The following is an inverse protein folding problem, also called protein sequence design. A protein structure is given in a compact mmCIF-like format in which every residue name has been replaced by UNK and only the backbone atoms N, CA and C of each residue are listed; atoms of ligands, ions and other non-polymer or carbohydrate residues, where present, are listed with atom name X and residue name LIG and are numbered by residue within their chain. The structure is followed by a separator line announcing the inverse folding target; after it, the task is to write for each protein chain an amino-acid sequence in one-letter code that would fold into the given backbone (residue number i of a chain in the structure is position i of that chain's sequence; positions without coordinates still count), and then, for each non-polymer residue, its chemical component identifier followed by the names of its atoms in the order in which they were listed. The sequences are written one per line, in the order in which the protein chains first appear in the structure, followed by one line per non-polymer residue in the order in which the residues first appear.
data_IF_463776697133
#
_entry.id   IF_463776697133
#
_cell.length_a   1.000
_cell.length_b   1.000
_cell.length_c   1.000
_cell.angle_alpha   90.00
_cell.angle_beta   90.00
_cell.angle_gamma   90.00
#
_symmetry.space_group_name_H-M   'P 1'
#
loop_
_entity.id
_entity.type
_entity.pdbx_description
1 polymer ?
#
# COMPACT_ATOMS: atom_id res chain seq x y z
N UNK A 1 14.14 -28.53 44.39
CA UNK A 1 12.91 -28.07 45.72
C UNK A 1 11.75 -28.16 44.64
N UNK A 2 10.83 -29.19 45.05
CA UNK A 2 10.00 -28.96 45.76
C UNK A 2 9.10 -27.74 46.14
N UNK A 3 7.52 -27.81 45.64
CA UNK A 3 6.24 -28.36 45.88
C UNK A 3 4.92 -27.34 45.67
N UNK A 4 4.36 -27.98 44.93
CA UNK A 4 2.41 -27.48 45.42
C UNK A 4 1.67 -27.14 44.47
N UNK A 5 1.08 -27.77 43.84
CA UNK A 5 -0.66 -27.80 44.08
C UNK A 5 -1.70 -27.04 44.32
N UNK A 6 -2.20 -27.27 43.22
CA UNK A 6 -4.37 -26.98 43.70
C UNK A 6 -4.88 -27.62 42.70
N UNK A 7 -5.19 -28.38 42.69
CA UNK A 7 -6.87 -29.15 42.79
C UNK A 7 -7.90 -28.41 41.86
N UNK A 8 -7.91 -29.33 40.70
CA UNK A 8 -9.21 -29.97 40.72
C UNK A 8 -10.86 -29.74 41.46
N UNK A 9 -11.73 -29.48 41.13
CA UNK A 9 -13.29 -29.74 41.51
C UNK A 9 -14.08 -29.12 40.46
N UNK A 10 -14.77 -28.90 39.35
CA UNK A 10 -16.24 -29.44 39.33
C UNK A 10 -16.58 -29.93 37.78
N UNK A 11 -16.65 -31.06 37.76
CA UNK A 11 -18.22 -31.72 37.19
C UNK A 11 -18.33 -30.94 35.88
N UNK A 12 -18.76 -32.11 34.61
CA UNK A 12 -19.88 -33.10 34.39
C UNK A 12 -20.94 -32.80 34.60
N UNK A 13 -21.72 -32.72 33.52
CA UNK A 13 -23.07 -33.15 32.71
C UNK A 13 -22.79 -32.89 30.98
N UNK A 14 -23.01 -33.85 30.05
CA UNK A 14 -24.24 -35.21 30.10
C UNK A 14 -23.76 -36.55 29.44
N UNK A 15 -24.26 -37.32 30.50
CA UNK A 15 -24.67 -38.10 30.07
C UNK A 15 -25.84 -38.97 29.86
N UNK A 16 -26.27 -39.47 28.46
CA UNK A 16 -27.36 -40.74 28.54
C UNK A 16 -28.68 -40.49 28.50
N UNK A 17 -29.36 -41.28 27.78
CA UNK A 17 -30.77 -41.77 27.58
C UNK A 17 -31.75 -40.53 26.84
N UNK A 18 -32.37 -41.48 26.48
CA UNK A 18 -32.58 -42.75 25.60
C UNK A 18 -34.00 -42.46 24.43
N UNK A 19 -33.70 -43.46 23.67
CA UNK A 19 -34.88 -44.29 22.93
C UNK A 19 -36.08 -42.98 22.86
N UNK A 20 -36.29 -43.26 21.74
CA UNK A 20 -38.45 -43.22 21.37
C UNK A 20 -38.71 -42.60 20.49
N UNK A 21 -39.08 -43.62 19.32
CA UNK A 21 -39.38 -43.10 17.93
C UNK A 21 -41.03 -44.46 17.76
N UNK A 22 -42.05 -43.77 17.34
CA UNK A 22 -42.48 -42.91 16.40
C UNK A 22 -44.11 -42.57 16.99
N UNK A 23 -44.65 -41.29 17.12
CA UNK A 23 -45.97 -40.89 17.13
C UNK A 23 -45.67 -40.46 15.51
N UNK A 24 -46.84 -41.05 15.02
CA UNK A 24 -47.49 -40.89 13.83
C UNK A 24 -48.44 -40.04 14.18
N UNK A 25 -48.47 -38.60 13.65
CA UNK A 25 -49.67 -37.96 13.57
C UNK A 25 -50.14 -37.61 11.92
N UNK A 26 -50.92 -38.30 11.54
CA UNK A 26 -51.88 -37.93 10.39
C UNK A 26 -52.63 -36.34 10.31
N UNK A 27 -52.12 -35.94 9.58
CA UNK A 27 -53.20 -34.77 8.50
C UNK A 27 -53.38 -33.96 9.70
N UNK A 28 -53.03 -32.28 8.90
CA UNK A 28 -53.87 -31.28 8.46
C UNK A 28 -53.19 -30.36 7.99
N UNK A 29 -52.90 -30.83 6.52
CA UNK A 29 -52.56 -30.02 5.33
C UNK A 29 -53.74 -30.10 3.95
N UNK A 30 -54.33 -28.59 4.29
CA UNK A 30 -54.85 -28.46 2.86
C UNK A 30 -55.32 -26.81 2.86
N UNK A 31 -54.21 -26.11 2.26
CA UNK A 31 -54.46 -24.57 2.71
C UNK A 31 -52.60 -24.18 2.55
N UNK A 32 -52.02 -24.35 3.13
CA UNK A 32 -50.68 -24.25 3.15
C UNK A 32 -49.65 -24.48 2.45
N UNK A 33 -49.79 -25.88 1.84
CA UNK A 33 -48.65 -26.56 0.97
C UNK A 33 -48.45 -26.22 -0.58
N UNK A 34 -49.72 -25.63 -0.70
CA UNK A 34 -49.49 -24.79 -2.48
C UNK A 34 -49.18 -23.66 -2.74
N UNK A 35 -49.12 -22.85 -1.77
CA UNK A 35 -48.10 -21.55 -1.23
C UNK A 35 -46.85 -21.75 -1.50
N UNK A 36 -46.11 -23.00 -0.28
CA UNK A 36 -44.83 -23.59 -0.19
C UNK A 36 -44.43 -23.84 -1.65
N UNK A 37 -44.91 -24.32 -2.51
CA UNK A 37 -44.88 -25.41 -3.49
C UNK A 37 -44.30 -24.43 -4.84
N UNK A 38 -45.06 -23.13 -5.12
CA UNK A 38 -44.68 -22.11 -5.82
C UNK A 38 -43.56 -21.15 -5.13
N UNK A 39 -43.50 -20.71 -3.94
CA UNK A 39 -42.51 -19.99 -3.52
C UNK A 39 -41.38 -20.70 -3.47
N UNK A 40 -41.44 -21.80 -2.89
CA UNK A 40 -40.16 -23.04 -3.83
C UNK A 40 -39.45 -22.58 -5.33
N UNK A 41 -40.62 -22.87 -6.03
CA UNK A 41 -39.96 -23.14 -7.16
C UNK A 41 -39.67 -21.88 -7.49
N UNK A 42 -40.35 -20.33 -7.84
CA UNK A 42 -39.94 -19.53 -7.44
C UNK A 42 -38.44 -18.91 -7.08
N UNK A 43 -38.17 -19.67 -6.16
CA UNK A 43 -36.73 -19.20 -5.70
C UNK A 43 -36.18 -20.06 -6.19
N UNK A 44 -36.24 -21.11 -6.40
CA UNK A 44 -35.13 -22.26 -7.00
C UNK A 44 -34.76 -21.16 -8.38
N UNK A 45 -35.77 -21.01 -9.17
CA UNK A 45 -35.46 -20.19 -10.04
C UNK A 45 -34.83 -18.89 -10.33
N UNK A 46 -35.12 -18.55 -9.31
CA UNK A 46 -34.41 -16.97 -8.80
C UNK A 46 -32.87 -17.47 -9.23
N UNK A 47 -32.34 -18.61 -8.03
CA UNK A 47 -31.40 -18.78 -7.62
C UNK A 47 -30.56 -19.56 -8.99
N UNK A 48 -31.36 -20.46 -9.55
CA UNK A 48 -30.86 -20.86 -10.63
C UNK A 48 -30.10 -19.13 -11.96
N UNK A 49 -31.03 -18.33 -12.33
CA UNK A 49 -31.05 -17.42 -12.84
C UNK A 49 -29.60 -16.70 -12.72
N UNK A 50 -29.39 -16.47 -11.40
CA UNK A 50 -28.19 -15.59 -10.43
C UNK A 50 -26.67 -16.73 -10.87
N UNK A 51 -27.00 -18.52 -11.14
CA UNK A 51 -25.93 -19.28 -11.22
C UNK A 51 -25.26 -19.18 -12.50
N UNK A 52 -26.45 -19.09 -13.87
CA UNK A 52 -25.85 -18.95 -14.79
C UNK A 52 -25.02 -17.39 -15.74
N UNK A 53 -23.73 -18.17 -15.10
CA UNK A 53 -22.84 -16.65 -16.05
C UNK A 53 -23.05 -15.41 -15.83
N UNK A 54 -23.39 -14.92 -14.89
CA UNK A 54 -24.30 -13.40 -15.00
C UNK A 54 -22.94 -12.59 -14.44
N UNK A 55 -22.24 -12.33 -13.57
CA UNK A 55 -21.23 -11.58 -13.58
C UNK A 55 -19.84 -11.29 -14.74
N UNK A 56 -19.57 -12.20 -15.46
CA UNK A 56 -18.97 -12.11 -16.07
C UNK A 56 -19.34 -11.13 -17.60
N UNK A 57 -20.69 -11.08 -17.63
CA UNK A 57 -21.23 -10.50 -18.90
C UNK A 57 -21.71 -9.02 -18.51
N UNK A 58 -21.92 -8.72 -17.47
CA UNK A 58 -22.39 -7.39 -16.84
C UNK A 58 -21.52 -6.55 -16.32
N UNK A 59 -20.24 -6.37 -15.58
CA UNK A 59 -19.27 -6.09 -15.30
C UNK A 59 -18.16 -5.47 -16.60
N UNK A 60 -18.72 -4.47 -17.26
CA UNK A 60 -17.49 -3.74 -18.30
C UNK A 60 -17.06 -3.39 -17.58
N UNK A 61 -15.06 -3.90 -17.72
CA UNK A 61 -14.40 -3.65 -17.23
C UNK A 61 -13.77 -1.90 -17.98
N UNK A 62 -13.45 -1.10 -16.75
CA UNK A 62 -12.92 -0.18 -17.29
C UNK A 62 -11.35 -0.02 -16.86
N UNK A 63 -10.24 -0.01 -17.97
CA UNK A 63 -9.05 0.30 -17.50
C UNK A 63 -8.02 0.74 -16.66
N UNK A 64 -8.91 1.72 -16.18
CA UNK A 64 -8.66 2.77 -15.67
C UNK A 64 -8.47 3.38 -14.06
N UNK A 65 -7.83 2.51 -13.02
CA UNK A 65 -7.52 3.27 -11.62
C UNK A 65 -6.66 2.74 -10.95
N UNK A 66 -5.46 2.91 -11.51
CA UNK A 66 -4.03 3.31 -11.59
C UNK A 66 -3.98 4.93 -11.21
N UNK A 67 -4.25 5.70 -9.75
CA UNK A 67 -3.34 6.95 -9.72
C UNK A 67 -4.64 7.99 -9.88
N UNK A 68 -6.02 8.09 -9.31
CA UNK A 68 -6.95 8.93 -9.46
C UNK A 68 -7.13 8.97 -7.82
N UNK A 69 -7.53 9.89 -7.44
CA UNK A 69 -7.95 10.44 -6.16
C UNK A 69 -9.43 10.25 -6.38
N UNK A 70 -10.31 9.40 -6.41
CA UNK A 70 -11.24 9.26 -6.69
C UNK A 70 -11.79 8.05 -5.58
N UNK A 71 -13.07 7.95 -4.92
CA UNK A 71 -13.68 7.47 -3.82
C UNK A 71 -14.30 6.05 -4.55
N UNK A 72 -13.01 5.07 -4.74
CA UNK A 72 -13.26 4.00 -5.06
C UNK A 72 -14.21 3.30 -4.17
N UNK A 73 -14.83 1.97 -4.19
CA UNK A 73 -15.06 1.05 -3.54
C UNK A 73 -14.71 -0.64 -3.84
N UNK A 74 -13.98 -0.82 -2.61
CA UNK A 74 -13.17 -2.12 -3.06
C UNK A 74 -12.24 -1.98 -3.84
N UNK A 75 -11.76 -0.92 -4.55
CA UNK A 75 -10.65 -0.33 -5.20
C UNK A 75 -11.12 -0.47 -6.55
N UNK A 76 -12.49 -0.58 -6.92
CA UNK A 76 -13.47 -0.73 -8.41
C UNK A 76 -13.97 1.13 -8.63
N UNK A 77 -14.24 1.25 -9.59
CA UNK A 77 -15.52 2.37 -9.89
C UNK A 77 -16.25 1.98 -9.60
N UNK A 78 -16.97 3.26 -8.92
CA UNK A 78 -18.40 3.77 -8.11
C UNK A 78 -19.31 2.94 -8.77
N UNK A 79 -19.25 3.07 -10.45
CA UNK A 79 -20.77 2.45 -11.38
C UNK A 79 -20.08 0.70 -11.48
N UNK A 80 -19.08 0.22 -11.47
CA UNK A 80 -18.93 -0.70 -11.69
C UNK A 80 -19.25 -1.53 -9.96
N UNK A 81 -19.10 -0.91 -8.60
CA UNK A 81 -19.00 -1.51 -7.43
C UNK A 81 -20.58 -1.76 -7.63
N UNK A 82 -21.27 -0.59 -7.56
CA UNK A 82 -23.06 -0.81 -7.54
C UNK A 82 -23.14 -1.51 -8.37
N UNK A 83 -23.07 -2.42 -9.67
CA UNK A 83 -23.17 -3.08 -10.58
C UNK A 83 -22.88 -5.04 -9.38
N UNK A 84 -22.04 -4.17 -9.04
CA UNK A 84 -21.74 -5.63 -8.06
C UNK A 84 -22.21 -5.73 -6.90
N UNK A 85 -22.97 -4.97 -6.25
CA UNK A 85 -23.40 -4.79 -5.05
C UNK A 85 -24.68 -5.40 -5.17
N UNK A 86 -25.93 -4.69 -6.29
CA UNK A 86 -26.70 -5.02 -6.68
C UNK A 86 -26.35 -6.92 -6.91
N UNK A 87 -25.77 -7.30 -7.43
CA UNK A 87 -25.65 -9.00 -7.72
C UNK A 87 -25.74 -9.31 -6.54
N UNK A 88 -24.61 -8.87 -5.77
CA UNK A 88 -24.35 -9.64 -3.96
C UNK A 88 -25.63 -9.25 -3.58
N UNK A 89 -26.37 -8.25 -3.40
CA UNK A 89 -27.25 -7.97 -2.41
C UNK A 89 -28.71 -8.93 -2.96
N UNK A 90 -29.07 -9.20 -4.33
CA UNK A 90 -29.85 -10.23 -4.90
C UNK A 90 -29.49 -11.54 -3.95
N UNK A 91 -28.30 -11.80 -4.32
CA UNK A 91 -27.97 -13.53 -3.93
C UNK A 91 -27.79 -13.62 -2.70
N UNK A 92 -27.74 -12.69 -1.59
CA UNK A 92 -27.91 -12.58 -0.20
C UNK A 92 -29.33 -12.53 -0.03
N UNK A 93 -30.11 -11.89 -0.36
CA UNK A 93 -31.58 -12.06 -0.47
C UNK A 93 -32.14 -13.05 -0.35
N UNK A 94 -31.51 -13.66 -1.54
CA UNK A 94 -32.34 -15.35 -2.02
C UNK A 94 -31.75 -16.55 -1.04
N UNK A 95 -30.47 -16.31 -0.30
CA UNK A 95 -29.94 -16.94 0.56
C UNK A 95 -30.55 -16.86 2.00
N UNK A 96 -30.93 -15.89 2.59
CA UNK A 96 -31.97 -15.45 3.53
C UNK A 96 -33.47 -15.64 3.19
N UNK A 97 -33.89 -15.68 2.04
CA UNK A 97 -35.45 -16.25 2.04
C UNK A 97 -35.31 -17.59 1.84
N UNK A 98 -34.19 -18.03 1.40
CA UNK A 98 -33.91 -20.25 1.33
C UNK A 98 -34.13 -20.53 3.09
N UNK A 99 -33.26 -19.86 3.78
CA UNK A 99 -32.92 -19.71 5.62
C UNK A 99 -34.26 -19.84 6.04
N UNK A 100 -35.23 -18.69 5.36
CA UNK A 100 -36.31 -18.81 6.37
C UNK A 100 -37.80 -19.65 5.77
N UNK A 101 -37.52 -19.97 4.80
CA UNK A 101 -38.61 -20.98 3.98
C UNK A 101 -38.39 -22.18 4.75
N UNK A 102 -36.66 -22.36 4.87
CA UNK A 102 -36.68 -23.92 5.65
C UNK A 102 -35.79 -24.15 6.76
N UNK A 103 -36.00 -23.18 7.54
CA UNK A 103 -35.05 -23.23 8.82
C UNK A 103 -33.43 -23.34 8.81
N UNK A 104 -32.84 -23.71 7.24
CA UNK A 104 -31.38 -24.05 7.38
C UNK A 104 -31.16 -23.86 5.91
N UNK A 105 -29.66 -23.68 5.69
CA UNK A 105 -29.31 -24.00 4.67
C UNK A 105 -28.43 -25.05 3.89
N UNK A 106 -28.74 -26.23 4.49
CA UNK A 106 -28.08 -27.19 4.42
C UNK A 106 -28.78 -27.99 3.52
N UNK A 107 -30.16 -27.95 2.92
CA UNK A 107 -31.03 -28.78 1.95
C UNK A 107 -30.80 -28.37 0.34
N UNK A 108 -30.12 -26.49 0.71
CA UNK A 108 -30.12 -26.29 -0.90
C UNK A 108 -30.06 -26.76 -1.65
N UNK A 109 -28.43 -27.49 -1.49
CA UNK A 109 -27.53 -27.98 -2.70
C UNK A 109 -28.45 -29.85 -2.80
N UNK A 110 -29.31 -30.17 -2.63
CA UNK A 110 -29.73 -31.36 -2.59
C UNK A 110 -31.37 -30.88 -3.63
N UNK A 111 -31.79 -29.48 -3.23
CA UNK A 111 -33.16 -28.88 -3.76
C UNK A 111 -32.26 -28.18 -5.52
N UNK A 112 -31.05 -28.07 -5.32
CA UNK A 112 -30.59 -27.48 -6.60
C UNK A 112 -29.48 -28.67 -7.88
N UNK A 113 -29.52 -29.75 -7.01
CA UNK A 113 -28.94 -31.09 -7.56
C UNK A 113 -29.54 -31.47 -8.70
N UNK A 114 -30.77 -30.96 -9.14
CA UNK A 114 -31.44 -31.27 -10.46
C UNK A 114 -31.22 -30.24 -11.89
N UNK A 115 -30.10 -28.72 -11.17
CA UNK A 115 -29.82 -28.27 -12.25
C UNK A 115 -28.04 -27.75 -12.03
N UNK A 116 -27.72 -28.00 -11.61
CA UNK A 116 -25.72 -28.19 -11.44
C UNK A 116 -25.69 -26.57 -10.93
N UNK A 117 -24.61 -26.82 -9.88
CA UNK A 117 -23.74 -25.53 -9.22
C UNK A 117 -24.08 -24.28 -9.05
N UNK A 118 -25.73 -24.45 -8.96
CA UNK A 118 -26.27 -23.19 -8.62
C UNK A 118 -26.33 -22.67 -7.01
N UNK A 119 -26.00 -23.59 -6.10
CA UNK A 119 -25.92 -22.51 -4.35
C UNK A 119 -24.08 -22.17 -4.15
N UNK A 120 -23.76 -22.95 -5.15
CA UNK A 120 -22.54 -22.86 -4.74
C UNK A 120 -21.65 -21.46 -5.33
N UNK A 121 -22.21 -21.02 -6.58
CA UNK A 121 -22.25 -20.01 -6.93
C UNK A 121 -23.31 -18.80 -6.56
N UNK A 122 -24.19 -18.98 -6.12
CA UNK A 122 -25.05 -17.72 -5.68
C UNK A 122 -24.43 -17.62 -4.05
N UNK A 123 -23.82 -18.47 -3.43
CA UNK A 123 -23.11 -18.30 -2.01
C UNK A 123 -21.97 -17.64 -2.67
N UNK A 124 -21.23 -18.00 -3.76
CA UNK A 124 -19.78 -17.07 -3.94
C UNK A 124 -19.70 -15.64 -4.37
N UNK A 125 -21.54 -15.52 -4.99
CA UNK A 125 -21.89 -13.89 -5.06
C UNK A 125 -22.40 -13.42 -4.15
N UNK A 126 -22.73 -13.62 -3.36
CA UNK A 126 -23.47 -13.45 -2.40
C UNK A 126 -22.01 -12.66 -1.16
N UNK A 127 -20.53 -13.56 -1.59
CA UNK A 127 -19.47 -12.73 -0.80
C UNK A 127 -18.63 -11.60 -1.63
N UNK A 128 -19.20 -11.23 -2.48
CA UNK A 128 -18.50 -10.41 -3.37
C UNK A 128 -18.40 -8.74 -2.63
N UNK A 129 -19.71 -8.62 -2.74
CA UNK A 129 -19.71 -7.02 -2.20
C UNK A 129 -20.31 -7.01 -0.64
N UNK A 130 -19.50 -6.04 0.27
CA UNK A 130 -19.98 -5.14 1.41
C UNK A 130 -21.77 -4.70 1.63
N UNK A 131 -22.75 -5.79 2.04
CA UNK A 131 -23.87 -5.08 2.13
C UNK A 131 -24.24 -4.90 3.92
N UNK A 132 -25.33 -4.84 4.56
CA UNK A 132 -26.05 -4.98 5.52
C UNK A 132 -26.55 -6.20 6.01
N UNK A 133 -26.22 -7.16 4.99
CA UNK A 133 -27.16 -8.78 4.96
C UNK A 133 -26.09 -9.42 4.99
N UNK A 134 -24.83 -8.96 4.68
CA UNK A 134 -23.69 -9.64 4.40
C UNK A 134 -23.02 -10.72 5.73
N UNK A 135 -22.92 -9.65 6.80
CA UNK A 135 -22.64 -10.59 8.14
C UNK A 135 -23.79 -12.03 8.26
N UNK A 136 -25.00 -11.89 8.44
CA UNK A 136 -26.13 -12.71 8.24
C UNK A 136 -26.03 -14.03 7.52
N UNK A 137 -25.75 -13.63 6.39
CA UNK A 137 -25.63 -14.69 5.25
C UNK A 137 -24.23 -15.29 6.01
N UNK A 138 -23.34 -14.85 6.31
CA UNK A 138 -21.89 -15.41 6.57
C UNK A 138 -22.28 -16.56 8.12
N UNK A 139 -22.75 -15.99 9.05
CA UNK A 139 -22.70 -16.24 9.94
C UNK A 139 -23.79 -17.50 9.82
N UNK A 140 -25.04 -18.02 9.01
CA UNK A 140 -25.61 -18.53 8.36
C UNK A 140 -24.96 -19.67 7.84
N UNK A 141 -24.15 -19.10 6.46
CA UNK A 141 -23.08 -20.35 5.72
C UNK A 141 -22.21 -20.98 6.86
N UNK A 142 -21.62 -20.55 7.83
CA UNK A 142 -21.15 -20.95 9.14
C UNK A 142 -21.57 -22.00 9.48
N UNK A 143 -22.90 -21.69 9.89
CA UNK A 143 -23.79 -22.20 11.14
C UNK A 143 -24.15 -23.86 10.32
N UNK A 144 -24.99 -23.45 9.29
CA UNK A 144 -25.51 -24.25 8.49
C UNK A 144 -25.27 -25.46 7.60
N UNK A 145 -23.96 -25.04 6.90
CA UNK A 145 -23.48 -25.93 5.85
C UNK A 145 -22.44 -27.30 6.70
N UNK A 146 -21.96 -28.22 5.94
CA UNK A 146 -20.84 -29.27 6.73
C UNK A 146 -19.63 -28.49 6.20
N UNK A 147 -18.49 -28.54 7.03
CA UNK A 147 -17.53 -28.18 6.78
C UNK A 147 -17.01 -28.44 5.37
N UNK A 148 -17.15 -29.57 4.62
CA UNK A 148 -17.24 -29.58 3.14
C UNK A 148 -17.71 -29.11 2.32
N UNK A 149 -19.00 -28.37 2.60
CA UNK A 149 -19.68 -27.35 1.84
C UNK A 149 -18.97 -26.27 2.04
N UNK A 150 -18.42 -25.99 2.83
CA UNK A 150 -18.17 -24.17 2.99
C UNK A 150 -15.95 -24.23 2.70
N UNK A 151 -16.05 -25.83 2.28
CA UNK A 151 -14.65 -25.78 1.38
C UNK A 151 -15.43 -25.41 0.06
N UNK A 152 -16.36 -25.84 -0.50
CA UNK A 152 -16.49 -25.76 -1.54
C UNK A 152 -17.02 -24.38 -1.97
N UNK A 153 -17.82 -23.46 -1.08
CA UNK A 153 -18.17 -22.15 -1.40
C UNK A 153 -16.75 -21.48 -1.01
N UNK A 154 -15.93 -21.53 -0.43
CA UNK A 154 -14.50 -21.20 -0.01
C UNK A 154 -13.63 -20.91 -1.52
N UNK A 155 -13.60 -22.23 -2.04
CA UNK A 155 -12.97 -21.99 -3.38
C UNK A 155 -13.59 -22.15 -4.61
N UNK A 156 -14.97 -21.89 -4.54
CA UNK A 156 -15.74 -21.12 -5.66
C UNK A 156 -15.68 -19.68 -5.54
N UNK A 157 -16.50 -19.31 -4.57
CA UNK A 157 -15.54 -17.97 -4.16
C UNK A 157 -14.16 -17.19 -4.51
N UNK A 158 -13.64 -18.26 -4.06
CA UNK A 158 -11.58 -17.58 -4.48
C UNK A 158 -11.69 -18.02 -6.01
N UNK A 159 -11.49 -19.00 -6.82
CA UNK A 159 -11.05 -19.44 -7.93
C UNK A 159 -12.55 -19.05 -9.28
N UNK A 160 -13.55 -19.23 -8.91
CA UNK A 160 -14.96 -19.03 -9.92
C UNK A 160 -15.16 -17.61 -9.59
N UNK A 161 -15.48 -16.71 -8.74
CA UNK A 161 -15.61 -15.35 -8.97
C UNK A 161 -14.58 -14.56 -8.41
N UNK A 162 -13.93 -14.39 -7.48
CA UNK A 162 -12.92 -13.50 -7.11
C UNK A 162 -11.67 -13.33 -7.73
N UNK A 163 -11.09 -14.60 -7.98
CA UNK A 163 -9.77 -14.41 -8.83
C UNK A 163 -10.09 -14.24 -10.27
N UNK A 164 -11.10 -14.34 -11.13
CA UNK A 164 -11.11 -13.79 -12.23
C UNK A 164 -11.63 -12.27 -12.58
N UNK A 165 -12.11 -11.83 -11.30
CA UNK A 165 -12.99 -10.35 -11.14
C UNK A 165 -11.44 -9.45 -10.60
N UNK A 166 -10.17 -10.12 -10.31
CA UNK A 166 -9.27 -9.36 -9.43
C UNK A 166 -8.34 -9.93 -10.71
N UNK A 167 -7.83 -10.63 -11.46
CA UNK A 167 -7.55 -10.22 -13.09
C UNK A 167 -7.95 -9.46 -13.60
N UNK A 168 -8.87 -9.04 -13.76
CA UNK A 168 -9.77 -7.95 -14.45
C UNK A 168 -9.91 -6.61 -14.14
N UNK A 169 -9.63 -7.00 -12.74
CA UNK A 169 -9.10 -5.43 -11.90
C UNK A 169 -8.33 -5.32 -11.02
N UNK A 170 -7.24 -5.02 -11.26
CA UNK A 170 -5.97 -5.47 -10.35
C UNK A 170 -6.13 -4.31 -8.77
N UNK A 171 -6.92 -3.53 -9.13
CA UNK A 171 -7.65 -2.93 -7.33
C UNK A 171 -8.68 -3.48 -6.99
N UNK A 172 -9.60 -4.53 -7.49
CA UNK A 172 -10.35 -5.68 -6.98
C UNK A 172 -9.86 -5.94 -5.35
N UNK A 173 -10.53 -5.19 -4.68
CA UNK A 173 -10.15 -6.10 -2.80
C UNK A 173 -11.48 -6.76 -2.35
N UNK A 174 -11.54 -8.06 -1.34
CA UNK A 174 -12.57 -8.42 -0.91
C UNK A 174 -13.31 -7.67 0.05
N UNK A 175 -14.69 -8.08 0.58
CA UNK A 175 -15.17 -7.09 1.28
C UNK A 175 -14.29 -7.53 2.87
N UNK A 176 -14.57 -5.92 3.54
CA UNK A 176 -14.45 -6.43 5.16
C UNK A 176 -15.49 -6.45 5.84
N UNK A 177 -16.44 -7.56 6.43
CA UNK A 177 -17.89 -7.15 6.95
C UNK A 177 -17.47 -7.24 8.61
N UNK A 178 -17.06 -5.68 8.79
CA UNK A 178 -16.52 -5.69 10.49
C UNK A 178 -17.38 -6.02 11.38
N UNK A 179 -19.15 -6.05 11.61
CA UNK A 179 -19.46 -6.58 12.55
C UNK A 179 -19.70 -8.09 12.74
N UNK A 180 -19.57 -8.78 11.36
CA UNK A 180 -19.00 -10.30 11.64
C UNK A 180 -17.84 -10.61 12.02
N UNK A 181 -16.87 -10.00 11.66
CA UNK A 181 -15.61 -9.89 12.30
C UNK A 181 -15.64 -10.19 13.90
N UNK A 182 -16.32 -8.95 14.22
CA UNK A 182 -16.49 -8.24 15.65
C UNK A 182 -16.58 -9.61 16.17
N UNK A 183 -18.41 -10.03 15.93
CA UNK A 183 -19.08 -11.06 16.74
C UNK A 183 -18.55 -12.62 16.23
N UNK A 184 -17.77 -12.97 15.33
CA UNK A 184 -17.51 -14.21 14.81
C UNK A 184 -15.94 -14.84 15.17
N UNK A 185 -15.08 -13.54 15.57
CA UNK A 185 -13.56 -13.51 16.03
C UNK A 185 -13.17 -14.02 14.83
N UNK A 186 -11.84 -14.82 15.14
CA UNK A 186 -10.72 -15.10 14.14
C UNK A 186 -11.67 -16.34 13.31
N UNK A 187 -12.51 -17.18 13.67
CA UNK A 187 -12.80 -17.75 12.86
C UNK A 187 -13.84 -17.20 11.49
N UNK A 188 -14.40 -16.03 12.00
CA UNK A 188 -15.06 -15.63 10.70
C UNK A 188 -14.24 -14.86 9.66
N UNK A 189 -12.65 -13.94 10.92
CA UNK A 189 -11.69 -13.34 9.70
C UNK A 189 -11.17 -14.58 8.98
N UNK A 190 -10.94 -15.59 9.01
CA UNK A 190 -10.49 -16.80 8.38
C UNK A 190 -11.01 -17.48 7.53
N UNK A 191 -12.44 -17.47 7.30
CA UNK A 191 -13.35 -17.42 6.51
C UNK A 191 -13.54 -16.90 4.83
N UNK A 192 -12.76 -15.47 5.35
CA UNK A 192 -12.65 -14.75 4.20
C UNK A 192 -11.37 -14.69 3.50
N UNK A 193 -10.47 -14.29 4.75
CA UNK A 193 -9.15 -14.07 4.53
C UNK A 193 -7.68 -15.28 5.10
N UNK A 194 -7.36 -15.99 3.76
CA UNK A 194 -6.79 -16.97 4.32
C UNK A 194 -5.20 -16.76 4.48
N UNK A 195 -4.71 -17.65 5.20
CA UNK A 195 -3.24 -17.57 5.31
C UNK A 195 -2.07 -16.81 4.13
N UNK A 196 -1.46 -15.98 3.91
CA UNK A 196 -0.81 -15.55 3.02
C UNK A 196 -1.06 -14.10 2.18
N UNK A 197 -2.65 -13.42 2.48
CA UNK A 197 -2.22 -12.27 1.59
C UNK A 197 -2.79 -11.19 2.40
N UNK A 198 -1.97 -10.46 2.17
CA UNK A 198 -2.10 -8.25 3.12
C UNK A 198 -3.07 -7.88 2.31
N UNK A 199 -4.14 -8.15 1.78
CA UNK A 199 -4.96 -7.65 1.02
C UNK A 199 -6.32 -6.62 1.77
N UNK A 200 -6.03 -7.46 3.36
CA UNK A 200 -7.45 -6.94 4.30
C UNK A 200 -6.93 -6.00 4.80
N UNK A 201 -6.07 -5.75 5.13
CA UNK A 201 -4.19 -4.59 5.50
C UNK A 201 -5.17 -3.47 4.74
N UNK A 202 -4.78 -3.45 3.16
CA UNK A 202 -4.81 -2.02 2.32
C UNK A 202 -6.59 -2.31 2.47
N UNK A 203 -7.46 -2.71 2.05
CA UNK A 203 -8.86 -2.18 2.36
C UNK A 203 -9.37 -1.66 3.46
N UNK A 204 -8.97 -2.09 4.97
CA UNK A 204 -9.20 -1.24 5.95
C UNK A 204 -8.27 0.13 5.97
N UNK A 205 -6.89 0.66 5.47
CA UNK A 205 -6.84 1.89 5.03
C UNK A 205 -7.38 2.48 4.65
N UNK A 206 -7.85 2.18 2.87
CA UNK A 206 -8.75 2.38 2.50
C UNK A 206 -9.78 3.11 2.45
N UNK A 207 -10.84 2.22 3.65
CA UNK A 207 -11.84 2.37 4.61
C UNK A 207 -11.86 3.66 5.22
N UNK A 208 -10.51 3.78 6.02
CA UNK A 208 -10.18 4.83 7.17
C UNK A 208 -9.69 5.85 6.34
N UNK A 209 -9.56 5.89 5.23
CA UNK A 209 -8.89 6.90 4.38
C UNK A 209 -9.85 7.59 3.70
N UNK A 210 -10.98 7.11 3.41
CA UNK A 210 -12.48 7.04 2.49
C UNK A 210 -13.41 7.57 3.88
N UNK A 211 -13.65 7.61 5.25
CA UNK A 211 -14.00 7.61 6.51
C UNK A 211 -15.30 6.80 6.39
N UNK A 212 -15.17 5.63 5.59
CA UNK A 212 -16.01 4.23 5.70
C UNK A 212 -15.84 3.70 7.05
N UNK A 213 -15.02 4.04 7.60
CA UNK A 213 -14.70 3.16 8.86
C UNK A 213 -13.30 3.73 9.74
N UNK A 214 -14.13 4.02 11.32
CA UNK A 214 -13.54 5.02 12.14
C UNK A 214 -12.60 3.71 13.08
N UNK A 215 -11.07 4.00 13.31
CA UNK A 215 -9.79 3.37 13.34
C UNK A 215 -10.97 2.99 15.09
N UNK A 216 -11.59 3.40 15.94
CA UNK A 216 -11.87 3.06 17.11
C UNK A 216 -12.98 1.39 17.11
N UNK A 217 -13.45 1.67 16.04
CA UNK A 217 -13.92 0.59 15.72
C UNK A 217 -13.48 -0.42 15.13
N UNK A 218 -12.01 -0.86 14.78
CA UNK A 218 -11.01 -1.42 14.58
C UNK A 218 -10.06 -1.88 15.95
N UNK A 219 -10.19 -1.24 16.91
CA UNK A 219 -9.32 -1.49 18.30
C UNK A 219 -9.99 -2.78 18.79
N UNK A 220 -11.28 -2.79 18.78
CA UNK A 220 -11.78 -3.96 19.37
C UNK A 220 -11.43 -6.07 18.75
N UNK A 221 -11.68 -5.32 17.42
CA UNK A 221 -11.22 -6.49 16.18
C UNK A 221 -9.42 -6.61 16.49
N UNK A 222 -8.64 -5.51 16.35
CA UNK A 222 -7.48 -5.88 16.37
C UNK A 222 -6.74 -6.69 17.53
N UNK A 223 -7.26 -6.25 18.63
CA UNK A 223 -6.93 -7.05 20.11
C UNK A 223 -8.01 -8.58 20.34
N UNK A 224 -9.10 -8.69 19.48
CA UNK A 224 -9.59 -10.15 19.52
C UNK A 224 -9.01 -11.03 18.42
N UNK A 225 -8.13 -10.76 17.60
CA UNK A 225 -7.77 -11.46 16.76
C UNK A 225 -6.03 -11.93 16.96
N UNK A 226 -5.64 -10.52 18.03
CA UNK A 226 -4.04 -10.70 18.28
C UNK A 226 -3.71 -11.84 19.81
N UNK A 227 -4.71 -11.80 20.15
CA UNK A 227 -5.11 -13.19 21.25
C UNK A 227 -4.78 -14.49 20.97
N UNK A 228 -4.02 -14.74 20.26
CA UNK A 228 -3.97 -16.34 19.47
C UNK A 228 -3.13 -16.77 19.58
N UNK A 229 -2.85 -18.48 19.38
CA UNK A 229 -1.67 -19.44 19.82
C UNK A 229 0.15 -18.87 18.99
N UNK A 230 0.86 -18.72 20.00
CA UNK A 230 2.23 -18.25 19.37
C UNK A 230 2.85 -19.68 18.87
N UNK A 231 2.33 -21.00 19.13
CA UNK A 231 3.20 -21.81 17.63
C UNK A 231 2.25 -22.13 16.30
N UNK A 232 1.28 -20.52 15.63
CA UNK A 232 1.02 -20.92 14.70
C UNK A 232 0.56 -19.71 13.88
N UNK A 233 1.18 -19.11 12.98
CA UNK A 233 0.94 -17.58 13.01
C UNK A 233 -0.30 -17.74 12.35
N UNK A 234 -1.75 -16.80 12.49
CA UNK A 234 -2.82 -16.85 12.62
C UNK A 234 -2.93 -15.65 11.77
N UNK A 235 -3.88 -16.26 10.27
CA UNK A 235 -4.41 -15.33 9.20
C UNK A 235 -4.01 -14.04 9.65
N UNK A 236 -4.17 -13.63 10.42
CA UNK A 236 -4.38 -11.98 11.27
C UNK A 236 -2.99 -11.70 11.54
N UNK A 237 -2.56 -11.94 11.68
CA UNK A 237 -0.71 -12.15 12.28
C UNK A 237 -0.43 -11.95 11.02
N UNK A 238 -0.57 -12.23 9.98
CA UNK A 238 -0.19 -12.13 8.60
C UNK A 238 -0.76 -10.64 8.53
N UNK A 239 -1.49 -10.12 8.52
CA UNK A 239 -2.43 -9.06 7.82
C UNK A 239 -2.13 -8.28 8.72
N UNK A 240 -1.86 -8.32 10.16
CA UNK A 240 -0.77 -7.56 10.82
C UNK A 240 0.22 -6.73 10.61
N UNK A 241 1.29 -7.68 9.97
CA UNK A 241 2.60 -7.74 9.50
C UNK A 241 1.56 -6.49 8.06
N UNK A 242 1.22 -7.55 7.50
CA UNK A 242 0.80 -6.64 6.01
C UNK A 242 0.27 -4.89 6.33
N UNK A 243 -0.54 -4.75 7.54
CA UNK A 243 -1.14 -3.63 7.90
C UNK A 243 0.43 -2.63 8.31
N UNK A 244 1.27 -3.03 9.09
CA UNK A 244 1.96 -2.22 9.52
C UNK A 244 3.26 -2.11 8.30
N UNK A 245 3.40 -3.23 7.54
CA UNK A 245 3.90 -2.62 6.05
C UNK A 245 3.44 -1.11 5.37
N UNK A 246 1.85 -1.39 5.40
CA UNK A 246 0.95 -0.45 4.16
C UNK A 246 1.24 1.03 5.60
N UNK A 247 1.01 0.75 6.25
CA UNK A 247 0.97 2.01 7.80
C UNK A 247 2.58 3.03 7.42
N UNK A 248 3.59 2.11 7.41
CA UNK A 248 5.05 2.56 7.42
C UNK A 248 5.26 3.70 5.99
N UNK A 249 4.43 3.28 5.02
CA UNK A 249 4.57 3.76 4.04
C UNK A 249 3.38 4.66 3.32
N UNK A 250 2.37 4.53 4.37
CA UNK A 250 1.43 5.12 4.01
C UNK A 250 1.70 7.26 4.80
N UNK A 251 0.54 8.15 4.56
CA UNK A 251 0.49 9.34 4.97
C UNK A 251 0.62 9.06 6.67
N UNK A 252 0.43 9.94 7.76
CA UNK A 252 0.37 9.97 9.43
C UNK A 252 -1.56 9.92 9.33
N UNK A 253 -1.69 11.45 8.67
CA UNK A 253 -3.41 11.49 8.85
C UNK A 253 -3.66 10.73 7.55
N UNK A 254 -4.99 10.06 7.63
CA UNK A 254 -5.83 9.92 8.82
C UNK A 254 -5.32 8.49 10.10
N UNK A 255 -4.01 7.84 9.75
CA UNK A 255 -4.36 6.64 10.70
C UNK A 255 -3.08 6.87 11.61
N UNK A 256 -3.19 7.80 12.32
CA UNK A 256 -2.60 8.36 13.80
C UNK A 256 -3.13 7.51 15.15
N UNK A 257 -4.12 7.70 15.16
CA UNK A 257 -4.91 6.58 16.15
C UNK A 257 -4.33 5.13 15.56
N UNK A 258 -4.91 4.54 14.49
CA UNK A 258 -4.49 3.06 14.00
C UNK A 258 -2.94 2.75 14.50
N UNK A 259 -1.75 3.59 13.95
CA UNK A 259 -0.52 3.53 14.34
C UNK A 259 -0.29 3.43 15.51
N UNK A 260 -0.91 4.55 16.58
CA UNK A 260 -0.81 4.32 18.11
C UNK A 260 -1.19 3.34 18.65
N UNK A 261 -1.98 2.95 18.06
CA UNK A 261 -2.91 1.20 18.63
C UNK A 261 -1.71 0.28 18.10
N UNK A 262 -0.81 -0.32 16.74
CA UNK A 262 -0.59 -0.72 16.12
C UNK A 262 0.44 -1.34 17.15
N UNK A 263 1.37 0.38 16.62
CA UNK A 263 3.42 0.26 17.33
C UNK A 263 3.48 0.91 19.06
N UNK A 264 2.26 1.25 19.74
CA UNK A 264 2.54 1.30 20.58
C UNK A 264 2.58 3.40 20.77
N UNK A 265 2.80 3.83 19.33
CA UNK A 265 3.15 5.39 19.16
C UNK A 265 2.86 5.55 17.66
N UNK A 266 2.61 6.92 17.30
CA UNK A 266 1.78 7.39 16.34
C UNK A 266 3.34 8.03 15.77
N UNK A 267 4.32 8.47 16.48
CA UNK A 267 5.63 8.75 15.71
C UNK A 267 6.37 7.96 14.93
N UNK A 268 6.87 8.23 14.08
CA UNK A 268 8.11 7.23 13.47
C UNK A 268 9.35 6.47 14.16
N UNK A 269 9.05 5.11 13.43
CA UNK A 269 10.51 4.60 14.08
C UNK A 269 11.65 4.61 13.27
N UNK A 270 12.72 4.87 13.58
CA UNK A 270 14.47 4.51 13.21
C UNK A 270 14.46 3.95 11.53
N UNK A 271 13.94 2.92 12.15
CA UNK A 271 13.81 1.46 10.57
C UNK A 271 12.38 1.96 9.95
N UNK A 272 11.11 2.71 10.12
CA UNK A 272 10.31 3.29 9.34
C UNK A 272 11.52 4.74 8.70
N UNK A 273 12.17 5.70 8.85
CA UNK A 273 12.36 6.69 8.26
C UNK A 273 13.39 6.00 7.71
N UNK A 274 14.05 5.29 7.52
CA UNK A 274 15.36 4.54 6.81
C UNK A 274 14.49 3.92 5.79
N UNK A 275 13.28 3.28 5.69
CA UNK A 275 12.27 2.86 4.82
C UNK A 275 12.05 3.78 3.96
N UNK A 276 11.71 4.85 4.32
CA UNK A 276 10.96 5.97 3.66
C UNK A 276 11.71 6.69 3.04
N UNK A 277 13.17 6.89 3.57
CA UNK A 277 14.38 7.49 2.84
C UNK A 277 14.34 6.54 1.21
N UNK A 278 14.83 5.56 1.62
CA UNK A 278 15.28 4.48 0.17
C UNK A 278 14.42 4.59 -0.10
N UNK A 279 13.07 4.43 -0.20
CA UNK A 279 11.67 4.18 -1.10
C UNK A 279 12.16 5.65 -1.77
N UNK A 280 12.15 6.30 -1.03
CA UNK A 280 12.05 7.97 -1.85
C UNK A 280 13.33 8.64 -2.73
N UNK A 281 14.24 8.34 -2.04
CA UNK A 281 15.79 8.33 -2.61
C UNK A 281 15.59 7.42 -4.32
N UNK A 282 15.22 6.22 -4.02
CA UNK A 282 15.16 5.14 -5.48
C UNK A 282 13.98 5.64 -6.08
N UNK A 283 13.17 6.25 -6.19
CA UNK A 283 12.40 7.20 -6.63
C UNK A 283 12.85 8.04 -7.61
N UNK A 284 13.38 8.84 -6.76
CA UNK A 284 14.51 10.28 -7.47
C UNK A 284 15.49 9.57 -8.32
N UNK A 285 16.15 8.36 -7.70
CA UNK A 285 17.29 7.87 -8.46
C UNK A 285 17.20 7.35 -9.87
N UNK A 286 16.41 6.54 -9.78
CA UNK A 286 15.88 5.50 -10.46
C UNK A 286 14.47 5.33 -11.49
N UNK A 287 13.69 6.64 -11.22
CA UNK A 287 12.44 7.18 -11.68
C UNK A 287 11.44 6.48 -10.76
N UNK A 288 9.91 6.83 -11.42
CA UNK A 288 8.50 6.98 -10.79
C UNK A 288 8.23 4.96 -10.91
N UNK A 289 9.45 4.03 -11.25
CA UNK A 289 8.99 2.57 -11.41
C UNK A 289 8.53 1.84 -9.93
N UNK A 290 8.09 2.88 -8.84
CA UNK A 290 7.93 2.22 -7.76
C UNK A 290 6.57 3.03 -7.30
N UNK A 291 5.53 1.97 -6.80
CA UNK A 291 4.32 2.14 -6.64
C UNK A 291 3.59 3.93 -6.00
N UNK A 292 3.60 4.57 -6.99
CA UNK A 292 3.11 6.18 -6.32
C UNK A 292 2.19 5.84 -4.26
N UNK A 293 3.40 6.41 -4.67
CA UNK A 293 3.09 6.78 -2.65
C UNK A 293 1.95 7.66 -1.89
N UNK A 294 1.13 6.90 -1.61
CA UNK A 294 0.20 7.61 -0.74
C UNK A 294 0.50 8.75 0.59
N UNK A 295 1.69 8.63 0.21
CA UNK A 295 2.51 9.83 0.96
C UNK A 295 3.52 10.93 -0.01
N UNK A 296 3.66 12.07 0.35
CA UNK A 296 3.95 13.10 -0.85
C UNK A 296 5.57 13.38 -0.20
N UNK A 297 6.26 13.31 -0.86
CA UNK A 297 7.57 13.30 -0.93
C UNK A 297 8.10 14.26 0.63
N UNK A 298 7.26 15.60 0.42
CA UNK A 298 7.25 16.68 1.36
C UNK A 298 7.23 16.00 2.59
N UNK A 299 5.98 15.56 2.93
CA UNK A 299 5.20 14.85 4.03
C UNK A 299 6.55 13.70 4.22
N UNK A 300 7.29 13.26 3.96
CA UNK A 300 7.80 11.61 4.53
C UNK A 300 9.40 12.54 4.78
N UNK A 301 9.76 13.86 4.05
CA UNK A 301 10.89 14.22 4.27
C UNK A 301 10.36 15.04 6.12
N UNK A 302 9.24 15.59 6.07
CA UNK A 302 8.78 15.71 7.66
C UNK A 302 8.57 14.87 8.22
N UNK A 303 8.38 13.70 8.31
CA UNK A 303 8.29 12.27 8.74
C UNK A 303 9.59 11.95 9.46
N UNK A 304 10.74 11.40 8.67
CA UNK A 304 11.80 11.58 8.70
C UNK A 304 12.33 12.71 9.50
N UNK A 305 12.22 13.90 9.51
CA UNK A 305 12.96 14.76 10.29
C UNK A 305 11.91 14.81 11.18
N UNK A 306 10.97 14.48 11.83
CA UNK A 306 10.59 14.51 13.45
C UNK A 306 11.01 13.37 14.41
N UNK A 307 11.74 12.45 13.64
CA UNK A 307 12.70 11.48 14.27
C UNK A 307 13.79 12.21 14.88
N UNK A 308 13.91 12.77 15.70
CA UNK A 308 15.17 13.68 16.05
C UNK A 308 16.98 12.80 16.12
N UNK A 309 16.49 11.11 16.91
CA UNK A 309 17.38 10.78 16.98
C UNK A 309 18.17 10.27 15.48
N UNK A 310 16.67 9.67 14.46
CA UNK A 310 17.58 9.43 13.41
C UNK A 310 18.09 10.34 12.23
N UNK A 311 17.28 11.37 12.43
CA UNK A 311 18.29 12.59 11.98
C UNK A 311 19.33 13.18 12.21
N UNK A 312 19.90 12.91 13.33
CA UNK A 312 21.22 12.91 14.28
C UNK A 312 22.16 12.45 13.95
N UNK A 313 21.42 10.66 14.17
CA UNK A 313 22.76 9.69 14.15
C UNK A 313 22.40 8.77 12.87
N UNK A 314 21.54 8.82 11.85
CA UNK A 314 21.66 8.03 10.96
C UNK A 314 21.41 8.65 9.49
N UNK A 315 20.90 9.56 9.58
CA UNK A 315 20.20 10.41 8.42
C UNK A 315 20.99 10.29 6.82
N UNK A 316 22.17 11.22 7.61
CA UNK A 316 23.40 11.59 6.56
C UNK A 316 24.05 10.25 5.79
N UNK A 317 24.21 9.24 6.52
CA UNK A 317 24.82 7.88 6.21
C UNK A 317 24.04 7.15 5.57
N UNK A 318 22.72 7.00 5.70
CA UNK A 318 21.43 6.22 5.22
C UNK A 318 21.55 6.99 3.39
N UNK A 319 21.68 8.70 3.53
CA UNK A 319 21.33 9.09 2.39
C UNK A 319 22.87 8.84 1.20
N UNK A 320 23.92 8.78 1.75
CA UNK A 320 24.68 8.69 1.33
C UNK A 320 25.11 7.05 0.69
N UNK A 321 24.74 6.34 1.67
CA UNK A 321 24.44 4.40 1.22
C UNK A 321 23.78 4.07 0.08
N UNK A 322 22.54 5.14 0.13
CA UNK A 322 21.25 4.78 -1.00
C UNK A 322 21.92 5.84 -1.95
N UNK A 323 22.81 6.65 -2.23
CA UNK A 323 23.55 7.43 -3.27
C UNK A 323 24.08 6.85 -3.79
N UNK A 324 24.84 6.04 -3.11
CA UNK A 324 25.98 5.11 -3.97
C UNK A 324 25.93 3.87 -3.88
N UNK A 325 24.76 3.35 -3.82
CA UNK A 325 23.89 2.18 -4.37
C UNK A 325 23.30 2.46 -6.06
N UNK A 326 23.22 3.75 -6.06
CA UNK A 326 22.67 4.10 -7.45
C UNK A 326 23.38 4.07 -8.38
N UNK A 327 24.86 4.70 -7.84
CA UNK A 327 25.96 5.08 -8.64
C UNK A 327 26.87 4.09 -8.81
N UNK A 328 26.46 2.65 -8.10
CA UNK A 328 27.50 1.81 -8.50
C UNK A 328 26.80 0.74 -9.55
N UNK A 329 25.20 0.64 -9.78
CA UNK A 329 24.49 0.06 -10.55
C UNK A 329 24.41 0.71 -11.94
N UNK A 330 24.69 1.84 -11.98
CA UNK A 330 24.86 2.73 -13.37
C UNK A 330 25.73 2.29 -14.07
N UNK A 331 26.50 1.37 -13.69
CA UNK A 331 28.44 1.37 -14.09
C UNK A 331 27.59 -0.09 -14.73
N UNK A 332 26.89 -0.01 -15.31
CA UNK A 332 26.52 -0.85 -16.49
C UNK A 332 26.94 -0.32 -18.15
N UNK A 333 27.66 -0.18 -18.86
CA UNK A 333 27.87 0.56 -19.51
C UNK A 333 27.96 0.13 -21.27
N UNK A 334 26.59 -0.40 -21.07
CA UNK A 334 25.65 -1.42 -22.05
C UNK A 334 23.97 -1.00 -22.07
N UNK A 335 23.83 -0.70 -21.17
CA UNK A 335 22.09 -0.38 -20.96
C UNK A 335 21.75 1.21 -20.52
N UNK A 336 21.26 2.09 -21.32
CA UNK A 336 20.78 3.19 -21.28
C UNK A 336 21.07 4.27 -20.51
N UNK A 337 20.55 5.59 -21.14
CA UNK A 337 20.35 6.32 -20.90
C UNK A 337 19.82 6.95 -19.68
N UNK A 338 20.56 7.28 -18.98
CA UNK A 338 19.86 7.75 -17.39
C UNK A 338 18.05 8.50 -17.63
N UNK A 339 17.47 7.94 -17.10
CA UNK A 339 16.23 9.12 -18.26
C UNK A 339 16.16 10.06 -17.12
N UNK A 340 16.58 9.97 -15.56
CA UNK A 340 16.18 11.00 -14.86
C UNK A 340 17.36 12.54 -15.17
N UNK A 341 18.25 12.59 -15.14
CA UNK A 341 18.96 13.51 -15.77
C UNK A 341 19.05 14.42 -15.21
N UNK A 342 18.61 16.37 -15.78
CA UNK A 342 17.97 17.59 -14.62
C UNK A 342 16.65 17.31 -14.18
N UNK A 343 16.03 16.23 -14.56
CA UNK A 343 14.42 16.26 -13.42
C UNK A 343 15.12 15.74 -12.08
N UNK A 344 15.86 14.45 -11.92
CA UNK A 344 16.57 13.91 -10.50
C UNK A 344 17.14 14.73 -10.01
N UNK A 345 17.96 15.73 -10.29
CA UNK A 345 18.85 16.57 -9.50
C UNK A 345 17.67 17.91 -9.55
N UNK A 346 16.79 18.19 -9.76
CA UNK A 346 16.08 18.77 -9.10
C UNK A 346 15.16 18.18 -7.96
N UNK A 347 14.52 17.37 -8.19
CA UNK A 347 13.74 16.47 -6.99
C UNK A 347 14.39 16.34 -5.75
N UNK A 348 15.35 15.43 -6.32
CA UNK A 348 17.07 15.59 -4.92
C UNK A 348 16.89 16.94 -4.14
N UNK A 349 17.37 17.49 -5.09
CA UNK A 349 17.19 19.37 -4.03
C UNK A 349 16.22 19.91 -3.92
N UNK A 350 14.79 19.51 -4.07
CA UNK A 350 13.72 19.76 -3.40
C UNK A 350 13.64 18.99 -1.82
N UNK A 351 14.17 17.89 -2.08
CA UNK A 351 13.71 16.50 -1.31
C UNK A 351 14.52 16.73 -0.38
N UNK A 352 15.80 17.36 -0.37
CA UNK A 352 17.17 17.19 0.65
C UNK A 352 16.83 18.56 1.10
N UNK A 353 16.11 19.95 0.74
CA UNK A 353 15.69 20.96 1.11
C UNK A 353 14.62 20.58 2.30
N UNK A 354 13.86 20.14 2.10
CA UNK A 354 12.45 19.49 2.38
C UNK A 354 12.80 18.75 4.00
N UNK A 355 14.03 17.91 4.10
CA UNK A 355 14.51 16.87 5.23
C UNK A 355 15.42 18.57 5.73
N UNK A 356 15.94 19.25 5.50
CA UNK A 356 16.07 20.59 6.28
C UNK A 356 17.76 19.94 7.24
N UNK A 357 18.46 19.54 5.83
CA UNK A 357 19.67 19.72 6.14
C UNK A 357 20.46 21.01 6.43
N UNK A 358 21.73 20.85 7.14
CA UNK A 358 22.75 22.06 7.11
C UNK A 358 23.27 22.29 5.75
N UNK A 359 23.85 23.53 5.64
CA UNK A 359 24.91 23.85 4.51
C UNK A 359 26.12 22.58 4.92
N UNK A 360 26.45 22.62 6.23
CA UNK A 360 27.55 21.36 6.36
C UNK A 360 27.36 20.30 5.94
N UNK A 361 25.97 19.66 6.28
CA UNK A 361 25.73 18.88 6.06
C UNK A 361 25.97 18.31 4.36
N UNK A 362 25.34 19.12 3.66
CA UNK A 362 24.99 19.25 2.43
C UNK A 362 26.78 18.89 1.41
N UNK A 363 27.73 20.11 2.40
CA UNK A 363 28.98 19.91 1.87
C UNK A 363 29.58 18.39 2.08
N UNK A 364 29.23 18.25 3.39
CA UNK A 364 30.16 16.71 3.92
C UNK A 364 29.79 15.89 2.93
N UNK A 365 28.37 15.34 2.11
CA UNK A 365 27.56 14.28 1.49
C UNK A 365 28.41 15.02 0.15
N UNK A 366 28.94 16.29 -0.33
CA UNK A 366 29.46 16.25 -1.98
C UNK A 366 30.97 15.99 -1.21
N UNK A 367 31.48 16.11 -0.64
CA UNK A 367 32.91 15.20 -0.34
C UNK A 367 32.77 13.75 -0.12
N UNK A 368 32.03 13.23 0.14
CA UNK A 368 31.65 11.80 0.58
C UNK A 368 31.50 11.29 -0.67
N UNK A 369 30.60 11.76 -1.60
CA UNK A 369 29.91 11.35 -3.16
C UNK A 369 31.27 11.55 -3.82
N UNK A 370 31.82 13.11 -4.53
CA UNK A 370 32.68 13.50 -5.33
C UNK A 370 33.89 12.68 -4.78
N UNK A 371 34.50 12.76 -4.00
CA UNK A 371 36.09 12.61 -3.18
C UNK A 371 36.23 11.24 -2.81
N UNK A 372 35.28 10.64 -1.91
CA UNK A 372 35.02 9.37 -1.69
C UNK A 372 35.60 9.37 -0.46
N UNK A 373 35.51 11.20 0.18
CA UNK A 373 36.22 11.04 1.70
C UNK A 373 35.48 10.49 2.41
N UNK A 374 36.23 9.64 3.68
CA UNK A 374 35.54 9.51 4.86
C UNK A 374 34.86 10.56 6.07
N UNK A 375 33.88 10.03 6.06
CA UNK A 375 32.56 10.93 6.99
C UNK A 375 33.49 12.44 7.84
N UNK A 376 34.62 12.01 8.68
CA UNK A 376 35.02 12.96 9.54
C UNK A 376 36.19 13.46 9.06
N UNK A 377 36.72 13.69 7.13
CA UNK A 377 37.22 14.35 6.67
C UNK A 377 36.20 15.01 5.78
N UNK A 378 35.37 14.53 5.67
CA UNK A 378 34.44 15.25 5.23
C UNK A 378 33.96 16.55 5.71
N UNK A 379 33.45 15.87 7.05
CA UNK A 379 32.85 17.14 8.39
C UNK A 379 34.08 18.22 8.39
N UNK A 380 35.41 17.56 8.73
CA UNK A 380 36.51 18.64 8.52
C UNK A 380 36.69 19.80 8.41
N UNK A 381 36.29 19.39 6.67
CA UNK A 381 36.25 20.35 5.36
C UNK A 381 35.15 21.47 5.15
N UNK A 382 33.82 20.90 5.65
CA UNK A 382 32.99 21.23 5.05
C UNK A 382 32.82 22.33 7.11
N UNK A 383 33.07 21.90 7.91
CA UNK A 383 33.04 22.65 9.00
C UNK A 383 33.90 24.02 9.07
N UNK A 384 35.30 23.96 8.35
CA UNK A 384 35.68 24.88 7.88
C UNK A 384 35.69 26.15 6.59
N UNK A 385 34.56 25.58 6.30
CA UNK A 385 34.09 26.07 4.61
C UNK A 385 32.89 25.55 4.44
N UNK A 386 31.44 25.62 4.59
CA UNK A 386 29.95 24.91 4.32
C UNK A 386 29.56 25.78 2.71
N UNK A 387 31.01 26.23 1.93
CA UNK A 387 30.82 26.49 0.40
C UNK A 387 31.79 25.82 -0.11
N UNK A 388 32.55 25.31 0.11
CA UNK A 388 33.79 23.92 0.09
C UNK A 388 33.49 22.50 -0.81
N UNK A 389 32.45 22.22 -0.52
CA UNK A 389 31.46 21.09 -0.98
C UNK A 389 31.01 21.74 -2.35
N UNK A 390 30.22 23.42 -2.51
CA UNK A 390 29.70 23.35 -3.66
C UNK A 390 30.90 24.11 -5.00
N UNK A 391 31.74 24.71 -4.34
CA UNK A 391 33.22 24.88 -4.85
C UNK A 391 33.81 23.20 -5.90
N UNK A 392 33.45 22.21 -5.12
CA UNK A 392 33.90 20.60 -5.28
C UNK A 392 33.19 20.42 -6.74
N UNK A 393 31.81 20.32 -6.30
CA UNK A 393 30.92 20.47 -7.58
C UNK A 393 31.14 21.46 -8.84
N UNK A 394 31.55 22.54 -8.72
CA UNK A 394 32.11 23.14 -9.86
C UNK A 394 33.27 22.95 -10.38
N UNK A 395 34.09 22.44 -10.10
CA UNK A 395 34.97 21.76 -10.33
C UNK A 395 35.28 20.66 -10.97
N UNK A 396 34.40 19.60 -10.59
CA UNK A 396 33.55 18.52 -10.92
C UNK A 396 33.03 18.77 -12.75
N UNK A 397 32.11 19.38 -12.42
CA UNK A 397 31.41 19.85 -13.76
C UNK A 397 32.16 21.06 -14.43
N UNK A 398 33.19 21.66 -14.15
CA UNK A 398 33.95 22.99 -15.09
C UNK A 398 34.52 22.10 -16.53
N UNK A 399 34.89 21.05 -16.83
CA UNK A 399 35.35 20.14 -17.91
C UNK A 399 34.28 19.90 -19.08
N UNK A 400 33.51 20.39 -18.34
CA UNK A 400 32.22 20.04 -19.37
C UNK A 400 31.14 20.79 -19.46
N UNK A 401 31.37 22.06 -19.18
CA UNK A 401 30.68 23.47 -19.69
C UNK A 401 29.64 23.59 -21.31
N UNK A 402 30.76 23.15 -21.84
CA UNK A 402 30.34 23.38 -23.56
C UNK A 402 29.50 22.39 -23.91
N UNK A 403 28.84 21.09 -22.91
CA UNK A 403 27.68 20.58 -23.37
C UNK A 403 27.08 19.98 -21.89
N UNK A 404 27.10 20.68 -21.27
CA UNK A 404 26.98 20.31 -19.60
C UNK A 404 25.48 20.04 -19.84
N UNK A 405 24.69 20.05 -20.09
CA UNK A 405 23.05 19.64 -19.93
C UNK A 405 23.34 18.29 -20.72
N UNK A 406 23.77 17.95 -21.85
CA UNK A 406 23.47 16.52 -21.82
C UNK A 406 24.59 15.78 -20.75
N UNK A 407 26.03 16.31 -20.69
CA UNK A 407 26.71 16.05 -19.72
C UNK A 407 26.38 14.97 -18.65
N UNK A 408 25.14 16.03 -17.70
CA UNK A 408 24.32 15.98 -16.79
C UNK A 408 22.96 14.76 -17.00
N UNK A 409 22.47 15.13 -17.72
CA UNK A 409 21.66 14.22 -18.30
C UNK A 409 21.69 12.29 -18.83
N UNK A 410 23.09 12.55 -19.06
CA UNK A 410 23.64 10.97 -18.88
C UNK A 410 24.70 10.35 -17.95
N UNK A 411 24.91 11.42 -17.08
CA UNK A 411 25.79 10.59 -16.24
C UNK A 411 24.99 11.08 -14.83
N UNK A 412 25.05 9.87 -13.52
CA UNK A 412 24.89 9.95 -12.18
C UNK A 412 25.74 10.65 -11.12
N UNK A 413 27.29 10.77 -11.72
CA UNK A 413 28.27 11.33 -11.05
C UNK A 413 28.24 12.80 -11.49
N UNK A 414 27.47 13.36 -12.36
CA UNK A 414 26.64 15.04 -12.41
C UNK A 414 25.28 15.38 -11.89
N UNK A 415 24.62 14.46 -11.96
CA UNK A 415 23.26 15.18 -11.81
C UNK A 415 23.21 15.01 -10.06
N UNK A 416 23.49 14.08 -9.42
CA UNK A 416 23.53 13.84 -8.22
C UNK A 416 24.13 15.32 -7.16
N UNK A 417 25.52 14.93 -7.53
CA UNK A 417 26.70 16.55 -6.68
C UNK A 417 25.58 18.16 -7.56
N UNK A 418 25.09 17.99 -8.56
CA UNK A 418 24.12 19.05 -9.21
C UNK A 418 23.05 19.22 -8.02
N UNK A 419 22.53 18.41 -7.41
CA UNK A 419 21.27 18.61 -6.66
C UNK A 419 21.57 18.73 -5.11
N UNK A 420 22.35 18.13 -5.18
CA UNK A 420 23.02 18.49 -3.60
C UNK A 420 23.97 20.05 -3.78
N UNK A 421 24.45 20.43 -4.75
CA UNK A 421 24.63 21.84 -5.03
C UNK A 421 23.39 22.74 -5.08
N UNK A 422 22.43 22.26 -6.01
CA UNK A 422 20.99 23.37 -5.47
C UNK A 422 20.86 23.31 -4.54
N UNK A 423 20.72 21.86 -3.19
CA UNK A 423 20.26 22.14 -1.88
C UNK A 423 19.97 22.95 -1.12
N UNK A 424 21.89 23.61 -1.57
CA UNK A 424 22.27 24.32 -0.74
C UNK A 424 21.76 25.84 -0.82
N UNK A 425 21.83 26.30 0.88
CA UNK A 425 20.99 27.85 1.14
C UNK A 425 21.65 28.95 0.16
N UNK A 426 20.79 29.63 -0.23
CA UNK A 426 21.25 31.14 -1.37
C UNK A 426 22.77 31.58 -0.77
N UNK A 427 22.99 31.52 0.30
CA UNK A 427 24.16 32.23 1.06
C UNK A 427 25.21 31.50 0.19
N UNK A 428 25.78 30.50 0.20
CA UNK A 428 26.53 29.33 0.43
C UNK A 428 26.43 29.78 -1.47
N UNK A 429 25.39 29.44 -2.11
CA UNK A 429 25.18 29.48 -3.34
C UNK A 429 25.89 31.20 -3.86
N UNK A 430 25.51 31.69 -3.36
CA UNK A 430 26.20 33.05 -4.15
C UNK A 430 27.81 33.01 -3.38
N UNK A 431 28.11 32.77 -2.61
CA UNK A 431 29.87 32.42 -2.22
C UNK A 431 30.27 31.59 -3.37
N UNK A 432 29.72 30.35 -3.63
CA UNK A 432 30.32 29.32 -4.79
C UNK A 432 30.47 30.55 -6.37
N UNK A 433 28.45 31.49 -6.58
CA UNK A 433 28.69 31.99 -7.63
C UNK A 433 29.44 33.20 -7.75
N UNK A 434 30.78 33.50 -6.96
CA UNK A 434 31.36 34.41 -7.18
C UNK A 434 32.53 34.01 -7.95
N UNK A 435 33.09 32.75 -8.89
CA UNK A 435 33.96 32.13 -9.66
C UNK A 435 33.57 32.44 -10.83
N UNK A 436 34.14 32.68 -11.79
CA UNK A 436 34.02 32.63 -13.46
C UNK A 436 33.44 31.16 -13.35
N UNK A 437 33.81 29.99 -13.16
CA UNK A 437 33.93 28.84 -13.47
C UNK A 437 32.35 28.46 -12.88
N UNK A 438 31.54 28.90 -11.87
CA UNK A 438 30.31 28.43 -11.72
C UNK A 438 29.59 29.24 -12.49
N UNK A 439 29.57 30.56 -12.71
CA UNK A 439 28.55 31.50 -13.45
C UNK A 439 28.36 30.96 -14.76
N UNK A 440 29.82 30.71 -15.64
CA UNK A 440 29.64 30.12 -16.91
C UNK A 440 28.78 28.77 -16.80
N UNK A 441 29.20 27.43 -15.69
CA UNK A 441 28.51 26.25 -15.69
C UNK A 441 26.81 26.93 -15.55
N UNK A 442 26.60 27.50 -14.66
CA UNK A 442 25.36 28.04 -14.23
C UNK A 442 24.76 28.41 -15.35
N UNK A 443 24.82 29.62 -16.14
CA UNK A 443 24.84 30.26 -17.34
C UNK A 443 24.47 28.64 -18.72
N UNK A 444 25.12 27.47 -18.81
CA UNK A 444 25.22 26.65 -19.78
C UNK A 444 24.00 25.72 -18.81
N UNK A 445 23.70 25.22 -18.21
CA UNK A 445 22.73 24.25 -17.28
C UNK A 445 21.24 25.43 -17.84
N UNK A 446 20.86 26.91 -17.31
CA UNK A 446 19.67 27.77 -17.17
C UNK A 446 19.66 28.44 -18.60
N UNK A 447 20.51 28.33 -19.15
CA UNK A 447 20.53 29.49 -20.48
C UNK A 447 20.02 30.56 -20.50
N UNK A 448 20.45 31.37 -19.27
CA UNK A 448 20.08 32.95 -18.52
C UNK A 448 21.36 33.56 -18.47
N UNK A 449 21.91 34.51 -19.05
CA UNK A 449 22.37 35.35 -19.75
C UNK A 449 22.81 35.98 -18.30
N UNK A 450 22.25 36.21 -17.40
CA UNK A 450 22.35 36.68 -16.09
C UNK A 450 23.53 36.13 -15.56
N UNK A 451 23.76 35.29 -15.51
CA UNK A 451 25.06 34.80 -14.82
C UNK A 451 26.33 35.03 -15.57
N UNK A 452 25.98 35.56 -16.61
CA UNK A 452 27.31 35.70 -17.43
C UNK A 452 28.27 37.39 -16.76
N UNK A 453 27.30 37.83 -16.43
CA UNK A 453 27.77 39.16 -15.65
C UNK A 453 28.60 39.11 -14.27
N UNK A 454 29.68 39.98 -15.10
CA UNK A 454 30.47 40.34 -13.48
C UNK A 454 31.93 38.82 -13.73
N UNK A 455 31.94 38.16 -15.25
CA UNK A 455 32.76 37.41 -15.18
C UNK A 455 34.13 38.16 -15.87
N UNK A 456 35.44 38.07 -14.98
CA UNK A 456 36.73 38.71 -14.89
C UNK A 456 37.53 38.34 -16.42
N UNK A 457 37.64 37.14 -16.76
CA UNK A 457 37.91 36.08 -18.10
C UNK A 457 37.37 36.33 -19.12
N UNK A 458 37.67 37.59 -19.83
CA UNK A 458 37.51 38.37 -20.76
C UNK A 458 37.30 36.85 -22.26
N UNK A 459 38.72 36.42 -22.44
CA UNK A 459 38.91 35.23 -23.19
C UNK A 459 37.30 34.34 -23.30
N UNK A 460 37.48 33.41 -21.93
CA UNK A 460 36.08 32.38 -21.59
C UNK A 460 35.22 33.30 -21.74
N UNK A 461 34.67 34.43 -21.44
CA UNK A 461 33.38 34.98 -21.65
C UNK A 461 33.26 34.92 -23.34
N UNK A 462 34.12 35.44 -24.16
CA UNK A 462 34.00 35.35 -25.62
C UNK A 462 33.53 34.02 -26.31
N UNK A 463 34.61 32.85 -25.81
CA UNK A 463 34.62 31.84 -26.51
C UNK A 463 32.76 31.40 -26.13
N UNK A 464 32.00 31.77 -24.18
CA UNK A 464 31.20 31.38 -24.18
C UNK A 464 29.89 31.61 -25.08
N UNK A 465 29.88 33.43 -25.69
CA UNK A 465 29.42 33.72 -26.22
C UNK A 465 29.28 33.75 -28.09
N UNK A 466 30.56 33.31 -28.02
CA UNK A 466 30.62 32.77 -29.28
C UNK A 466 30.23 31.25 -29.92
N UNK A 467 30.52 30.50 -29.10
CA UNK A 467 29.64 29.31 -28.99
C UNK A 467 27.93 29.39 -28.76
N UNK A 468 27.27 30.71 -27.95
CA UNK A 468 25.96 30.79 -28.37
C UNK A 468 25.42 31.66 -29.40
N UNK A 469 26.39 31.83 -29.73
CA UNK A 469 26.21 32.87 -31.30
C UNK A 469 26.76 31.68 -32.41
N UNK A 470 27.02 30.05 -32.16
CA UNK A 470 27.74 29.40 -32.77
C UNK A 470 28.69 29.92 -34.23
N UNK A 471 29.68 30.65 -33.85
CA UNK A 471 30.93 30.89 -34.00
C UNK A 471 31.93 30.09 -33.64
#
# INVERSE_FOLDING_TARGET
MTKHNFSLVFRSVFAGTSDLAPLKMKEKTLGGTMNRSHQHQSLMADIQALGSGFITNRVSVSDTYLGCAGASKQGISPADFDKLRVISEQAQTLLLRYKEMYGSLAGLREHLYELKFGMLACAGYALLCETPMLGQVIEYLYNDLSPRDLQHVKNGFKTGDFEPMLKANSGFLPPFPLEYIRSGGNAAYQFFYDFGRNRAARMILEKIKNEELSVSELHPIIDLLSENDPEKPTAWEIALSGLEDYLIEASFEPYLELRQHIFGTADASVTECSRRLNNVLAQILNGPSFRAEDCSMTENAQIIRSNELYARFSLIMDIKDSIHDVTHYDYNPQDGDSTAGLACSKLLSEFIKDLGLSDVDISALIFMEVEQDRAGEAYGKALANPASGGFRVVELLAPHTHDIKHAVNTKSKFHIPLGLLNAMSDGVLAEVMETDDAKILMHGLKGDRAYLNGIKDRARLDDVLGADLGL
#
